data_IF_066525546289
#
_entry.id   IF_066525546289
#
_cell.length_a   1.000
_cell.length_b   1.000
_cell.length_c   1.000
_cell.angle_alpha   90.00
_cell.angle_beta   90.00
_cell.angle_gamma   90.00
#
_symmetry.space_group_name_H-M   'P 1'
#
loop_
_entity.id
_entity.type
_entity.pdbx_description
1 polymer ?
#
# COMPACT_ATOMS: atom_id res chain seq x y z
N UNK A 1 25.17 3.68 -5.30
CA UNK A 1 24.41 3.42 -4.07
C UNK A 1 24.79 1.82 -3.98
N UNK A 2 26.05 1.62 -3.55
CA UNK A 2 27.11 0.85 -4.80
C UNK A 2 26.50 -1.08 -4.13
N UNK A 3 26.21 -1.44 -3.70
CA UNK A 3 25.66 -2.98 -4.10
C UNK A 3 24.54 -3.13 -2.79
N UNK A 4 23.84 -3.68 -4.40
CA UNK A 4 22.11 -4.01 -4.04
C UNK A 4 21.90 -5.32 -3.45
N UNK A 5 23.07 -6.34 -3.17
CA UNK A 5 23.29 -7.64 -2.76
C UNK A 5 23.65 -7.08 -0.99
N UNK A 6 24.29 -6.38 -0.94
CA UNK A 6 24.79 -6.27 0.46
C UNK A 6 23.55 -5.60 1.30
N UNK A 7 22.63 -4.86 0.21
CA UNK A 7 21.28 -3.67 0.53
C UNK A 7 20.07 -4.90 1.10
N UNK A 8 20.20 -5.89 -0.01
CA UNK A 8 19.08 -7.07 0.77
C UNK A 8 19.74 -7.62 1.48
N UNK A 9 20.79 -8.51 1.67
CA UNK A 9 21.21 -9.06 2.78
C UNK A 9 21.43 -8.09 4.35
N UNK A 10 21.33 -7.17 4.33
CA UNK A 10 21.61 -6.22 5.91
C UNK A 10 20.10 -6.09 6.37
N UNK A 11 18.98 -5.22 4.93
CA UNK A 11 17.52 -5.73 5.13
C UNK A 11 16.98 -6.52 5.47
N UNK A 12 17.20 -7.92 4.82
CA UNK A 12 16.62 -9.35 5.09
C UNK A 12 17.13 -9.88 6.89
N UNK A 13 18.56 -9.95 6.67
CA UNK A 13 18.85 -10.01 8.06
C UNK A 13 17.96 -9.17 9.07
N UNK A 14 17.80 -8.17 9.37
CA UNK A 14 17.43 -7.29 10.45
C UNK A 14 15.47 -7.92 10.12
N UNK A 15 15.04 -7.79 9.44
CA UNK A 15 13.85 -8.48 9.01
C UNK A 15 13.64 -9.81 10.04
N UNK A 16 15.05 -10.49 9.41
CA UNK A 16 14.49 -12.06 10.36
C UNK A 16 15.15 -11.99 11.74
N UNK A 17 15.70 -11.32 12.14
CA UNK A 17 16.17 -11.18 13.59
C UNK A 17 15.19 -11.13 14.26
N UNK A 18 14.03 -9.77 13.65
CA UNK A 18 12.58 -9.29 14.21
C UNK A 18 11.83 -10.68 14.73
N UNK A 19 11.96 -11.03 13.18
CA UNK A 19 10.56 -12.21 13.35
C UNK A 19 11.22 -13.30 13.91
N UNK A 20 12.34 -14.04 14.69
CA UNK A 20 13.20 -14.80 15.02
C UNK A 20 12.45 -14.42 16.19
N UNK A 21 12.87 -13.48 17.01
CA UNK A 21 12.97 -12.63 18.38
C UNK A 21 11.45 -12.86 18.60
N UNK A 22 10.65 -12.66 18.27
CA UNK A 22 9.06 -12.30 18.32
C UNK A 22 8.43 -13.74 18.13
N UNK A 23 8.80 -14.49 16.96
CA UNK A 23 8.56 -16.34 17.10
C UNK A 23 8.93 -16.66 18.43
N UNK A 24 10.11 -16.51 18.77
CA UNK A 24 10.55 -17.00 20.80
C UNK A 24 9.88 -16.93 21.51
N UNK A 25 9.79 -14.92 21.47
CA UNK A 25 9.07 -14.39 22.46
C UNK A 25 7.14 -14.82 22.49
N UNK A 26 6.63 -15.62 21.53
CA UNK A 26 5.11 -15.87 21.54
C UNK A 26 4.47 -16.47 22.61
N UNK A 27 3.44 -15.71 23.06
CA UNK A 27 3.08 -15.88 24.59
C UNK A 27 1.45 -16.61 24.32
N UNK A 28 1.10 -15.67 23.14
CA UNK A 28 -0.12 -15.34 23.11
C UNK A 28 -0.88 -16.50 22.15
N UNK A 29 -1.89 -17.76 22.46
CA UNK A 29 -2.62 -18.57 21.77
C UNK A 29 -3.66 -18.30 21.51
N UNK A 30 -3.77 -18.39 20.03
CA UNK A 30 -4.72 -17.45 19.06
C UNK A 30 -5.65 -18.91 19.64
N UNK A 31 -6.90 -18.39 19.95
CA UNK A 31 -8.42 -19.20 19.86
C UNK A 31 -8.99 -18.26 19.03
N UNK A 32 -10.36 -19.50 18.30
CA UNK A 32 -11.36 -19.28 17.89
C UNK A 32 -11.41 -20.14 16.31
N UNK A 33 -12.39 -19.94 15.82
CA UNK A 33 -13.03 -20.29 14.33
C UNK A 33 -12.18 -19.64 12.96
N UNK A 34 -11.86 -20.66 12.52
CA UNK A 34 -11.34 -20.05 11.12
C UNK A 34 -12.16 -19.20 10.07
N UNK A 35 -12.54 -18.20 9.26
CA UNK A 35 -13.06 -17.67 9.02
C UNK A 35 -12.63 -17.25 7.43
N UNK A 36 -13.30 -17.42 6.40
CA UNK A 36 -12.67 -16.62 5.11
C UNK A 36 -13.72 -16.25 4.13
N UNK A 37 -14.05 -15.14 3.48
CA UNK A 37 -14.56 -14.18 2.57
C UNK A 37 -13.94 -13.63 1.52
N UNK A 38 -14.81 -13.64 0.48
CA UNK A 38 -13.85 -12.98 -0.97
C UNK A 38 -15.65 -12.84 -1.34
N UNK A 39 -15.28 -11.86 -2.71
CA UNK A 39 -16.12 -11.59 -3.50
C UNK A 39 -15.52 -11.07 -4.65
N UNK A 40 -16.01 -10.58 -5.81
CA UNK A 40 -15.95 -10.02 -7.08
C UNK A 40 -16.67 -8.98 -7.04
N UNK A 41 -15.70 -8.01 -7.62
CA UNK A 41 -16.64 -6.46 -7.35
C UNK A 41 -15.85 -5.48 -8.36
N UNK A 42 -16.77 -4.13 -8.93
CA UNK A 42 -16.65 -3.65 -9.97
C UNK A 42 -15.93 -2.43 -9.40
N UNK A 43 -14.67 -1.96 -9.53
CA UNK A 43 -14.08 -1.08 -8.85
C UNK A 43 -14.20 0.45 -10.04
N UNK A 44 -14.64 0.28 -11.27
CA UNK A 44 -14.94 1.32 -12.08
C UNK A 44 -16.10 1.91 -12.01
N UNK A 45 -16.88 2.04 -11.15
CA UNK A 45 -18.18 2.78 -10.17
C UNK A 45 -18.85 2.35 -9.49
N UNK A 46 -18.08 2.15 -8.28
CA UNK A 46 -18.06 1.60 -6.83
C UNK A 46 -18.57 3.16 -6.10
N UNK A 47 -20.29 2.95 -5.77
CA UNK A 47 -20.24 3.93 -4.88
C UNK A 47 -19.86 3.62 -3.38
N UNK A 48 -19.34 4.74 -3.25
CA UNK A 48 -18.73 5.25 -1.41
C UNK A 48 -19.28 5.91 -0.58
N UNK A 49 -19.65 5.96 0.47
CA UNK A 49 -20.15 6.85 1.39
C UNK A 49 -18.96 7.33 2.35
N UNK A 50 -18.40 8.57 1.64
CA UNK A 50 -17.60 9.59 2.75
C UNK A 50 -18.28 10.36 3.88
N UNK A 51 -17.05 10.52 4.48
CA UNK A 51 -17.66 11.18 5.58
C UNK A 51 -17.13 12.63 5.57
N UNK A 52 -17.50 13.92 4.61
CA UNK A 52 -16.93 15.33 4.89
C UNK A 52 -16.10 15.62 6.20
N UNK A 53 -15.01 15.82 5.69
CA UNK A 53 -14.04 16.64 7.25
C UNK A 53 -14.15 15.77 8.61
N UNK A 54 -14.02 14.54 8.48
CA UNK A 54 -13.86 13.43 9.25
C UNK A 54 -14.28 13.93 11.21
N UNK A 55 -15.36 14.81 10.84
CA UNK A 55 -16.53 15.23 11.82
C UNK A 55 -17.69 14.74 11.43
N UNK A 56 -18.29 14.17 11.59
CA UNK A 56 -19.09 13.57 11.26
C UNK A 56 -20.71 14.00 11.35
N UNK A 57 -20.35 14.94 10.62
CA UNK A 57 -21.94 15.98 10.33
C UNK A 57 -22.02 16.07 9.00
N UNK A 58 -21.57 15.79 8.01
CA UNK A 58 -22.17 15.13 6.60
C UNK A 58 -21.28 14.16 5.86
N UNK A 59 -22.33 13.37 5.51
CA UNK A 59 -22.58 12.08 4.87
C UNK A 59 -22.32 12.49 3.18
N UNK A 60 -21.35 11.99 2.22
CA UNK A 60 -21.78 12.12 0.92
C UNK A 60 -21.73 10.46 -0.07
N UNK A 61 -22.40 10.45 -0.75
CA UNK A 61 -22.01 8.89 -1.25
C UNK A 61 -21.00 9.78 -2.90
N UNK A 62 -20.09 9.17 -3.22
CA UNK A 62 -19.19 9.62 -3.94
C UNK A 62 -18.79 8.28 -4.99
N UNK A 63 -17.98 8.33 -6.29
CA UNK A 63 -18.21 7.35 -6.95
C UNK A 63 -16.94 7.03 -7.41
N UNK A 64 -16.13 5.84 -7.40
CA UNK A 64 -14.78 5.55 -8.19
C UNK A 64 -15.12 5.67 -9.28
N UNK A 65 -13.86 6.12 -9.92
CA UNK A 65 -13.48 6.09 -11.96
C UNK A 65 -13.06 5.06 -12.39
N UNK A 66 -13.32 5.17 -13.50
CA UNK A 66 -12.43 3.97 -14.17
C UNK A 66 -10.73 4.30 -14.49
N UNK A 67 -10.57 2.98 -14.22
CA UNK A 67 -8.68 3.26 -14.33
C UNK A 67 -7.92 3.94 -15.01
N UNK A 68 -7.47 5.36 -14.30
CA UNK A 68 -6.44 6.21 -15.37
C UNK A 68 -5.02 5.98 -14.44
N UNK A 69 -4.26 6.33 -15.38
CA UNK A 69 -2.93 6.97 -14.52
C UNK A 69 -2.71 8.40 -15.08
N UNK A 70 -2.32 9.41 -13.85
CA UNK A 70 -1.74 10.42 -13.95
C UNK A 70 -0.24 10.53 -14.31
N UNK A 71 0.09 12.03 -14.32
CA UNK A 71 1.45 12.04 -15.45
C UNK A 71 2.73 11.79 -14.46
N UNK A 72 2.26 12.13 -12.70
CA UNK A 72 3.26 11.53 -12.02
C UNK A 72 3.73 9.91 -12.12
N UNK A 73 3.13 8.63 -12.84
CA UNK A 73 2.81 7.80 -12.70
C UNK A 73 4.54 7.52 -13.67
N UNK A 74 4.28 8.21 -14.89
CA UNK A 74 5.81 7.89 -15.64
C UNK A 74 7.17 8.37 -15.04
N UNK A 75 7.21 9.04 -13.87
CA UNK A 75 7.98 9.52 -13.39
C UNK A 75 9.23 8.49 -12.30
N UNK A 76 8.40 7.54 -12.13
CA UNK A 76 8.94 6.23 -11.35
C UNK A 76 9.06 6.81 -9.94
N UNK A 77 9.72 6.08 -9.20
CA UNK A 77 10.68 6.58 -7.64
C UNK A 77 11.53 6.35 -7.57
N UNK A 78 12.10 6.65 -6.26
CA UNK A 78 13.66 6.80 -6.36
C UNK A 78 14.26 5.32 -6.09
N UNK A 79 13.58 4.46 -5.97
CA UNK A 79 14.26 3.32 -5.93
C UNK A 79 14.34 2.91 -7.67
N UNK A 80 13.61 3.53 -8.68
CA UNK A 80 13.81 3.78 -9.91
C UNK A 80 12.93 4.43 -10.62
N UNK A 81 13.95 5.40 -11.49
CA UNK A 81 13.36 6.34 -12.36
C UNK A 81 12.68 6.29 -13.37
N UNK A 82 11.63 6.24 -13.71
CA UNK A 82 10.43 6.20 -14.93
C UNK A 82 11.06 6.64 -16.29
N UNK A 83 10.42 6.67 -17.26
CA UNK A 83 10.53 6.66 -18.26
C UNK A 83 10.74 8.52 -18.72
N UNK A 84 11.04 8.93 -19.55
CA UNK A 84 11.71 10.24 -19.90
C UNK A 84 11.95 11.33 -18.79
N UNK A 85 11.78 12.30 -18.78
CA UNK A 85 11.50 13.47 -18.10
C UNK A 85 10.73 13.98 -17.17
N UNK A 86 10.10 12.94 -17.24
CA UNK A 86 8.74 13.59 -15.97
C UNK A 86 9.03 13.58 -14.61
N UNK A 87 8.60 14.33 -13.73
CA UNK A 87 8.81 14.44 -12.66
C UNK A 87 7.48 13.96 -11.64
N UNK A 88 7.90 13.49 -10.32
CA UNK A 88 6.36 13.29 -9.39
C UNK A 88 6.30 14.79 -8.68
N UNK A 89 5.18 14.72 -8.57
CA UNK A 89 4.27 16.06 -7.80
C UNK A 89 4.53 17.07 -9.19
N UNK A 90 4.70 17.02 -10.54
CA UNK A 90 4.03 17.87 -11.42
C UNK A 90 3.24 17.66 -11.89
N UNK A 91 2.11 18.74 -12.28
CA UNK A 91 0.98 19.48 -12.20
C UNK A 91 0.59 19.87 -14.11
N UNK A 92 1.34 19.59 -14.49
CA UNK A 92 1.14 19.58 -16.34
C UNK A 92 0.24 18.40 -16.54
#
# INVERSE_FOLDING_TARGET
>A
YPDEFNSTYIIGDRQFKKAVELFHSASEQLKGKVDFRHTYLDFSKLEVTVTSNGLGANQETVKTCPAAMGFAFAAGTTDGPGAFDFKQGDDQ
#
